data_IF_918801673551
#
_entry.id   IF_918801673551
#
_cell.length_a   1.000
_cell.length_b   1.000
_cell.length_c   1.000
_cell.angle_alpha   90.00
_cell.angle_beta   90.00
_cell.angle_gamma   90.00
#
_symmetry.space_group_name_H-M   'P 1'
#
loop_
_entity.id
_entity.type
_entity.pdbx_description
1 polymer ?
#
# COMPACT_ATOMS: atom_id res chain seq x y z
N UNK A 1 -30.84 3.06 14.72
CA UNK A 1 -30.39 2.05 13.67
C UNK A 1 -29.18 1.50 13.88
N UNK A 2 -29.10 0.16 14.37
CA UNK A 2 -27.34 -0.26 14.37
C UNK A 2 -26.73 -0.54 12.99
N UNK A 3 -25.81 0.41 13.03
CA UNK A 3 -25.26 0.46 11.44
C UNK A 3 -24.20 -1.02 11.97
N UNK A 4 -24.48 -2.05 11.15
CA UNK A 4 -23.77 -3.13 11.52
C UNK A 4 -22.23 -2.95 11.26
N UNK A 5 -21.44 -2.52 12.14
CA UNK A 5 -20.17 -2.56 12.12
C UNK A 5 -19.73 -3.77 11.28
N UNK A 6 -18.91 -4.14 10.63
CA UNK A 6 -17.71 -5.05 10.29
C UNK A 6 -16.89 -5.32 11.17
N UNK A 7 -16.78 -6.29 11.53
CA UNK A 7 -15.46 -6.49 12.77
C UNK A 7 -14.38 -7.35 12.08
N UNK A 8 -14.35 -7.14 10.41
CA UNK A 8 -13.32 -7.83 10.28
C UNK A 8 -11.66 -7.03 10.29
N UNK A 9 -10.91 -7.55 10.85
CA UNK A 9 -9.37 -7.03 11.12
C UNK A 9 -8.45 -7.08 10.22
N UNK A 10 -8.74 -8.57 9.29
CA UNK A 10 -7.87 -9.01 8.35
C UNK A 10 -8.42 -9.38 7.15
N UNK A 11 -7.91 -9.29 5.85
CA UNK A 11 -8.47 -9.85 4.88
C UNK A 11 -7.15 -10.10 3.70
N UNK A 12 -7.26 -11.34 3.48
CA UNK A 12 -6.45 -12.31 2.98
C UNK A 12 -7.12 -12.42 1.41
N UNK A 13 -6.14 -11.66 0.39
CA UNK A 13 -6.30 -11.85 -0.96
C UNK A 13 -4.96 -12.26 -1.84
N UNK A 14 -4.27 -12.98 -1.56
CA UNK A 14 -2.76 -13.68 -1.74
C UNK A 14 -3.27 -14.67 -3.00
N UNK A 15 -2.21 -14.71 -3.86
CA UNK A 15 -2.04 -15.33 -4.86
C UNK A 15 -3.12 -15.54 -5.60
N UNK A 16 -4.15 -14.76 -5.73
CA UNK A 16 -5.06 -14.62 -6.63
C UNK A 16 -4.55 -13.66 -8.23
N UNK A 17 -5.57 -13.53 -9.34
CA UNK A 17 -5.58 -12.76 -10.57
C UNK A 17 -5.77 -11.18 -10.31
N UNK A 18 -6.04 -10.70 -9.78
CA UNK A 18 -6.51 -9.31 -9.17
C UNK A 18 -5.35 -8.40 -9.85
N UNK A 19 -5.87 -7.80 -10.70
CA UNK A 19 -5.48 -6.70 -11.80
C UNK A 19 -5.41 -5.53 -11.84
N UNK A 20 -7.26 -5.15 -10.60
CA UNK A 20 -7.78 -3.74 -10.55
C UNK A 20 -8.50 -3.73 -9.43
N UNK A 21 -8.43 -2.97 -9.10
CA UNK A 21 -9.79 -2.22 -7.18
C UNK A 21 -10.12 -1.76 -7.54
N UNK A 22 -11.44 -1.49 -7.23
CA UNK A 22 -12.72 -0.89 -7.79
C UNK A 22 -12.18 0.47 -6.68
N UNK A 23 -12.43 1.54 -6.89
CA UNK A 23 -12.63 2.86 -5.25
C UNK A 23 -13.71 1.91 -4.34
N UNK A 24 -13.39 2.30 -3.27
CA UNK A 24 -14.02 2.24 -2.01
C UNK A 24 -14.24 0.64 -2.33
N UNK A 25 -13.50 -0.36 -2.30
CA UNK A 25 -13.71 -1.92 -2.69
C UNK A 25 -13.48 -2.23 -0.70
N UNK A 26 -13.12 -1.43 0.13
CA UNK A 26 -13.02 -2.01 1.23
C UNK A 26 -13.09 -0.90 2.30
N UNK A 27 -13.97 -0.01 1.82
CA UNK A 27 -14.54 1.24 3.17
C UNK A 27 -15.83 0.47 3.66
N UNK A 28 -16.43 -0.73 3.37
CA UNK A 28 -17.25 -1.04 4.36
C UNK A 28 -16.63 -1.60 5.37
N UNK A 29 -15.15 -2.05 5.78
CA UNK A 29 -14.78 -2.61 6.90
C UNK A 29 -13.96 -1.45 7.76
N UNK A 30 -14.63 -1.11 8.94
CA UNK A 30 -14.36 0.44 9.99
C UNK A 30 -12.85 0.08 10.53
N UNK A 31 -13.00 -1.34 10.67
CA UNK A 31 -11.40 -1.81 11.40
C UNK A 31 -10.46 -2.49 10.70
N UNK A 32 -10.42 -2.73 9.59
CA UNK A 32 -9.56 -3.20 8.53
C UNK A 32 -8.12 -2.79 9.53
N UNK A 33 -7.17 -3.43 9.54
CA UNK A 33 -5.96 -3.17 9.68
C UNK A 33 -4.74 -4.32 9.23
N UNK A 34 -5.11 -5.51 8.57
CA UNK A 34 -4.18 -6.09 7.46
C UNK A 34 -5.00 -6.25 6.32
N UNK A 35 -3.73 -5.66 5.25
CA UNK A 35 -4.52 -6.23 3.92
C UNK A 35 -3.59 -6.47 3.10
N UNK A 36 -3.95 -8.41 2.94
CA UNK A 36 -2.86 -8.90 2.37
C UNK A 36 -3.06 -9.21 0.57
N UNK A 37 -2.64 -9.27 0.13
CA UNK A 37 -2.56 -8.52 -1.74
C UNK A 37 -1.59 -9.16 -2.30
N UNK A 38 -0.53 -9.92 -1.44
CA UNK A 38 0.45 -10.71 -2.62
C UNK A 38 0.26 -11.42 -3.42
N UNK A 39 1.08 -11.75 -4.20
CA UNK A 39 1.09 -12.63 -5.52
C UNK A 39 0.05 -12.38 -6.23
N UNK A 40 -0.47 -11.22 -6.65
CA UNK A 40 -1.92 -10.98 -7.57
C UNK A 40 -1.15 -10.26 -9.09
N UNK A 41 -1.65 -9.71 -9.92
CA UNK A 41 -1.28 -9.10 -11.08
C UNK A 41 -1.58 -7.38 -10.95
N UNK A 42 -0.93 -6.70 -9.83
CA UNK A 42 -1.28 -5.11 -9.86
C UNK A 42 -0.53 -4.76 -10.58
N UNK A 43 -0.63 -3.65 -11.83
CA UNK A 43 0.81 -3.53 -12.50
C UNK A 43 1.09 -1.91 -12.04
N UNK A 44 0.10 -0.83 -11.16
CA UNK A 44 -0.62 0.33 -10.72
C UNK A 44 -1.03 0.13 -9.04
N UNK A 45 -0.26 1.56 -8.31
CA UNK A 45 -1.24 1.46 -7.30
C UNK A 45 -1.68 2.94 -7.38
N UNK A 46 -2.84 3.69 -7.43
CA UNK A 46 -3.81 4.46 -7.72
C UNK A 46 -4.14 4.70 -5.86
N UNK A 47 -4.32 6.71 -6.12
CA UNK A 47 -5.01 6.69 -4.91
C UNK A 47 -6.46 6.39 -4.60
N UNK A 48 -6.60 5.86 -5.74
CA UNK A 48 -8.20 5.14 -5.64
C UNK A 48 -8.48 4.18 -4.46
N UNK A 49 -7.28 3.19 -4.61
CA UNK A 49 -7.35 2.15 -4.03
C UNK A 49 -7.44 1.77 -2.73
N UNK A 50 -7.01 2.97 -2.20
CA UNK A 50 -7.02 3.11 -0.67
C UNK A 50 -7.32 4.25 -0.16
N UNK A 51 -8.37 4.46 -0.34
CA UNK A 51 -9.29 5.73 0.33
C UNK A 51 -8.90 6.41 1.90
N UNK A 52 -9.34 7.34 1.86
CA UNK A 52 -8.90 8.01 3.75
C UNK A 52 -9.79 7.32 4.68
N UNK A 53 -10.98 6.82 4.19
CA UNK A 53 -11.15 5.76 5.33
C UNK A 53 -10.88 5.05 5.80
N UNK A 54 -10.11 3.71 4.52
CA UNK A 54 -9.26 2.71 4.98
C UNK A 54 -7.45 2.88 5.36
N UNK A 55 -6.82 4.24 4.85
CA UNK A 55 -6.13 4.73 5.62
C UNK A 55 -6.04 4.73 7.07
N UNK A 56 -7.10 5.03 7.61
CA UNK A 56 -7.26 5.25 8.71
C UNK A 56 -6.55 4.54 9.90
N UNK A 57 -7.27 3.70 9.37
CA UNK A 57 -7.14 1.79 10.12
C UNK A 57 -6.06 1.21 9.62
N UNK A 58 -5.75 0.47 8.84
CA UNK A 58 -4.63 -0.05 7.66
C UNK A 58 -3.37 0.46 8.21
N UNK A 59 -3.01 -0.96 9.30
CA UNK A 59 -1.62 -0.68 9.61
C UNK A 59 -0.21 -1.77 8.79
N UNK A 60 -0.93 -3.12 7.85
CA UNK A 60 -0.19 -3.29 7.46
C UNK A 60 -0.59 -3.79 6.00
N UNK A 61 0.13 -3.50 4.87
CA UNK A 61 -0.05 -3.80 3.55
C UNK A 61 1.09 -4.14 2.86
N UNK A 62 0.56 -5.57 2.03
CA UNK A 62 1.48 -6.45 1.38
C UNK A 62 1.10 -6.48 -0.12
N UNK A 63 2.41 -5.69 -1.12
CA UNK A 63 1.87 -5.56 -2.18
C UNK A 63 2.83 -7.10 -3.07
N UNK A 64 3.86 -7.50 -2.27
CA UNK A 64 4.82 -8.17 -2.62
C UNK A 64 4.39 -9.13 -4.26
N UNK A 65 5.32 -9.41 -4.88
CA UNK A 65 5.22 -10.28 -5.86
C UNK A 65 3.87 -9.83 -6.99
N UNK A 66 3.96 -8.86 -7.43
CA UNK A 66 2.74 -7.84 -8.52
C UNK A 66 3.59 -7.14 -8.97
N UNK A 67 3.69 -7.01 -10.43
CA UNK A 67 3.83 -6.31 -11.19
C UNK A 67 4.30 -4.44 -11.16
N UNK A 68 3.90 -3.95 -9.80
CA UNK A 68 3.80 -2.83 -9.91
C UNK A 68 5.38 -1.93 -10.05
N UNK A 69 5.33 -1.29 -11.47
CA UNK A 69 6.19 -0.67 -12.00
C UNK A 69 6.29 0.91 -11.93
N UNK A 70 4.77 1.55 -11.47
CA UNK A 70 5.18 3.04 -11.46
C UNK A 70 4.21 3.59 -9.84
N UNK A 71 4.88 3.51 -9.18
CA UNK A 71 4.76 4.65 -7.84
C UNK A 71 4.75 5.91 -8.28
N UNK A 72 3.96 6.61 -7.39
CA UNK A 72 3.89 8.25 -7.63
C UNK A 72 3.45 8.60 -6.29
N UNK A 73 3.56 10.09 -5.71
CA UNK A 73 3.81 10.19 -4.61
C UNK A 73 2.38 10.56 -3.77
N UNK A 74 1.34 9.87 -5.10
CA UNK A 74 0.16 9.82 -4.40
C UNK A 74 -0.70 8.65 -4.06
N UNK A 75 0.19 7.30 -4.06
CA UNK A 75 0.46 6.19 -4.37
C UNK A 75 -0.28 5.80 -2.86
N UNK A 76 0.49 6.06 -2.32
CA UNK A 76 -0.12 5.72 -0.29
C UNK A 76 -0.07 7.25 -0.02
N UNK A 77 -0.97 8.21 -0.22
CA UNK A 77 -1.11 9.49 0.32
C UNK A 77 -2.02 9.68 1.29
N UNK A 78 -3.17 8.43 1.93
CA UNK A 78 -3.91 8.47 2.19
C UNK A 78 -3.80 7.25 3.61
N UNK A 79 -2.29 6.71 3.52
CA UNK A 79 -2.02 5.51 4.61
C UNK A 79 -1.49 6.03 5.93
N UNK A 80 -2.03 6.91 6.42
CA UNK A 80 -1.25 7.45 7.55
C UNK A 80 -0.75 6.62 8.84
N UNK A 81 -1.92 5.63 9.21
CA UNK A 81 -1.69 4.61 10.10
C UNK A 81 -0.50 3.60 9.48
N UNK A 82 -0.20 3.27 8.60
CA UNK A 82 0.66 2.33 7.94
C UNK A 82 1.87 2.26 8.47
N UNK A 83 2.28 1.19 9.13
CA UNK A 83 3.20 0.68 9.96
C UNK A 83 4.20 -0.35 8.97
N UNK A 84 3.68 -1.42 8.53
CA UNK A 84 4.61 -2.25 7.66
C UNK A 84 4.03 -1.98 6.25
N UNK A 85 4.69 -1.81 5.52
CA UNK A 85 4.78 -2.08 3.69
C UNK A 85 5.50 -3.34 3.14
N UNK A 86 4.92 -3.62 2.21
CA UNK A 86 5.95 -4.91 1.19
C UNK A 86 5.34 -4.56 0.02
N UNK A 87 6.78 -4.18 -0.35
CA UNK A 87 6.08 -3.52 -2.44
C UNK A 87 7.77 -4.82 -2.60
N UNK A 88 8.34 -5.82 -2.23
CA UNK A 88 9.45 -6.64 -2.54
C UNK A 88 8.82 -7.44 -3.96
N UNK A 89 9.65 -7.41 -4.71
CA UNK A 89 9.22 -8.74 -6.35
C UNK A 89 8.47 -7.86 -6.81
N UNK A 90 8.24 -6.42 -7.13
CA UNK A 90 7.39 -5.21 -8.09
C UNK A 90 8.48 -5.29 -8.89
N UNK A 91 8.44 -5.65 -10.10
CA UNK A 91 9.66 -5.51 -11.21
C UNK A 91 10.03 -4.21 -11.74
N UNK A 92 11.25 -3.70 -11.57
CA UNK A 92 11.90 -1.88 -11.97
C UNK A 92 11.17 -1.31 -11.46
N UNK A 93 10.82 -1.05 -9.66
CA UNK A 93 10.56 -0.27 -9.44
C UNK A 93 11.22 1.18 -9.46
N UNK A 94 10.58 2.42 -9.77
CA UNK A 94 11.07 3.75 -10.13
C UNK A 94 10.77 4.20 -8.54
N UNK A 95 11.56 4.59 -7.97
CA UNK A 95 12.08 5.07 -6.75
C UNK A 95 12.38 6.44 -6.43
N UNK A 96 11.62 7.68 -7.45
CA UNK A 96 12.13 9.01 -7.20
C UNK A 96 12.15 9.60 -5.72
N UNK A 97 12.34 11.21 -5.59
CA UNK A 97 12.21 11.55 -4.54
C UNK A 97 10.45 12.18 -4.31
N UNK A 98 10.66 11.54 -3.33
CA UNK A 98 8.99 11.87 -2.55
C UNK A 98 8.35 10.87 -2.51
N UNK A 99 8.67 9.68 -3.24
CA UNK A 99 7.01 8.46 -3.79
C UNK A 99 7.03 7.93 -2.32
N UNK A 100 7.70 8.09 -1.26
CA UNK A 100 7.02 7.97 0.12
C UNK A 100 7.27 9.15 1.06
N UNK A 101 5.90 9.53 0.62
CA UNK A 101 5.20 11.27 1.04
C UNK A 101 5.08 10.54 2.85
N UNK A 102 5.13 11.87 3.63
CA UNK A 102 4.71 12.18 4.99
C UNK A 102 3.48 11.03 5.33
N UNK A 103 2.59 10.45 4.38
CA UNK A 103 1.92 9.22 4.60
C UNK A 103 2.49 8.13 5.40
N UNK A 104 3.92 8.27 5.01
CA UNK A 104 4.04 6.84 5.36
C UNK A 104 5.45 7.48 6.63
N UNK A 105 4.93 8.29 7.08
CA UNK A 105 6.06 8.53 8.25
C UNK A 105 5.48 8.14 9.52
N UNK A 106 4.86 6.89 9.86
CA UNK A 106 4.49 6.30 10.51
C UNK A 106 4.91 4.52 10.60
N UNK A 107 5.51 4.54 9.52
CA UNK A 107 5.93 3.35 8.90
C UNK A 107 7.37 2.87 9.48
N UNK A 108 7.30 1.68 10.23
CA UNK A 108 8.69 1.47 10.88
C UNK A 108 9.22 0.30 9.54
N UNK A 109 8.35 -0.39 9.13
CA UNK A 109 9.23 -1.24 8.46
C UNK A 109 8.45 -1.01 6.55
N UNK A 110 9.88 -0.86 5.98
CA UNK A 110 9.47 -0.92 4.16
C UNK A 110 10.68 -1.84 3.47
N UNK A 111 9.58 -2.64 2.97
CA UNK A 111 10.65 -3.71 1.90
C UNK A 111 10.25 -3.47 0.62
N UNK A 112 11.72 -3.27 0.32
CA UNK A 112 11.92 -3.16 -1.60
C UNK A 112 12.67 -4.00 -2.20
N UNK A 113 12.98 -4.71 -1.44
CA UNK A 113 13.78 -6.45 -1.94
C UNK A 113 13.33 -6.83 -3.61
N UNK A 114 14.13 -7.16 -3.78
CA UNK A 114 14.08 -6.98 -5.18
C UNK A 114 13.05 -6.76 -6.74
N UNK A 115 13.24 -5.47 -6.12
CA UNK A 115 12.59 -4.58 -7.02
C UNK A 115 13.40 -4.01 -8.22
N UNK A 116 14.84 -4.38 -8.78
CA UNK A 116 15.71 -3.54 -9.43
C UNK A 116 15.86 -2.22 -9.41
N UNK A 117 15.89 -1.72 -8.20
CA UNK A 117 16.07 -0.14 -8.03
C UNK A 117 17.20 0.47 -8.22
N UNK A 118 17.56 1.35 -9.09
CA UNK A 118 18.67 1.38 -10.08
C UNK A 118 19.38 3.04 -9.17
N UNK A 119 18.86 3.47 -8.16
CA UNK A 119 19.21 4.51 -7.88
C UNK A 119 18.15 5.39 -6.64
N UNK A 120 19.05 5.88 -5.63
CA UNK A 120 18.42 6.30 -4.79
C UNK A 120 18.59 7.62 -4.35
N UNK A 121 17.66 8.72 -4.24
CA UNK A 121 18.75 10.34 -4.09
C UNK A 121 18.38 10.56 -2.24
N UNK A 122 18.97 12.07 -2.44
CA UNK A 122 19.10 12.01 -0.68
C UNK A 122 17.40 11.91 -0.34
N UNK A 123 16.50 12.81 -1.23
CA UNK A 123 14.96 13.23 -1.03
C UNK A 123 14.00 11.84 -0.77
N UNK A 124 14.83 10.93 -1.40
CA UNK A 124 14.36 9.31 -1.32
C UNK A 124 13.47 9.18 -0.30
N UNK A 125 14.20 9.07 0.96
CA UNK A 125 12.96 8.84 2.58
C UNK A 125 13.17 10.13 3.09
N UNK A 126 13.35 11.53 2.76
CA UNK A 126 13.13 12.67 3.82
C UNK A 126 11.63 12.94 4.40
N UNK A 127 10.63 12.07 4.17
CA UNK A 127 9.32 11.97 5.04
C UNK A 127 9.23 10.64 5.70
N UNK A 128 10.61 9.46 5.45
CA UNK A 128 10.58 8.60 6.87
C UNK A 128 11.24 8.96 8.04
N UNK A 129 10.22 9.08 8.83
CA UNK A 129 10.73 9.44 10.47
C UNK A 129 11.79 8.52 11.24
#
# INVERSE_FOLDING_TARGET
MQENVKTIIKLDFSDNYIFDIEAEAFDEFDVLEELDLNSNKLTTIDKKYFTKKLGSTLLRLKLNNNKIEDLTPHSFKYLTELIFLDLSRNKKLEVDSGIFGKSLSKSETLILKWCEIETLDDDTFVNLK
#
